data_IF_475837428449
#
_entry.id   IF_475837428449
#
_cell.length_a   1.000
_cell.length_b   1.000
_cell.length_c   1.000
_cell.angle_alpha   90.00
_cell.angle_beta   90.00
_cell.angle_gamma   90.00
#
_symmetry.space_group_name_H-M   'P 1'
#
loop_
_entity.id
_entity.type
_entity.pdbx_description
1 polymer ?
#
# COMPACT_ATOMS: atom_id res chain seq x y z
N UNK A 1 -28.88 36.82 23.77
CA UNK A 1 -28.05 36.19 22.62
C UNK A 1 -27.39 35.12 22.01
N UNK A 2 -27.59 33.50 22.23
CA UNK A 2 -27.58 32.71 22.08
C UNK A 2 -27.08 32.37 20.36
N UNK A 3 -25.37 32.16 20.23
CA UNK A 3 -25.08 31.23 19.24
C UNK A 3 -24.71 30.04 19.72
N UNK A 4 -25.72 29.76 18.83
CA UNK A 4 -25.25 27.74 18.87
C UNK A 4 -24.05 27.69 18.18
N UNK A 5 -22.56 27.03 19.00
CA UNK A 5 -21.78 26.38 18.13
C UNK A 5 -22.57 25.39 17.17
N UNK A 6 -22.37 25.55 16.09
CA UNK A 6 -22.45 24.04 15.40
C UNK A 6 -21.31 23.03 15.31
N UNK A 7 -21.98 22.03 15.92
CA UNK A 7 -20.53 20.93 16.11
C UNK A 7 -20.41 20.35 14.66
N UNK A 8 -19.32 20.22 13.58
CA UNK A 8 -18.98 20.01 12.39
C UNK A 8 -18.56 18.80 13.15
N UNK A 9 -19.28 17.89 13.23
CA UNK A 9 -19.25 16.79 13.43
C UNK A 9 -18.48 15.72 12.62
N UNK A 10 -17.25 15.58 12.75
CA UNK A 10 -16.06 14.76 11.75
C UNK A 10 -16.54 13.00 11.77
N UNK A 11 -16.90 13.10 10.84
CA UNK A 11 -17.19 11.17 10.53
C UNK A 11 -16.09 10.63 11.15
N UNK A 12 -16.33 10.30 12.51
CA UNK A 12 -15.97 9.22 13.04
C UNK A 12 -16.20 7.85 12.36
N UNK A 13 -15.02 7.39 11.51
CA UNK A 13 -15.53 6.19 10.83
C UNK A 13 -14.22 5.44 11.30
N UNK A 14 -14.60 4.75 12.29
CA UNK A 14 -13.54 3.21 12.47
C UNK A 14 -14.26 1.93 12.06
N UNK A 15 -13.87 2.40 10.64
CA UNK A 15 -14.30 1.55 10.17
C UNK A 15 -13.33 0.94 9.17
N UNK A 16 -12.76 -0.26 9.39
CA UNK A 16 -11.72 -0.91 9.21
C UNK A 16 -12.23 -1.38 7.83
N UNK A 17 -13.10 -1.20 7.07
CA UNK A 17 -13.13 -1.62 5.70
C UNK A 17 -13.02 -0.58 4.69
N UNK A 18 -12.77 -1.38 3.62
CA UNK A 18 -12.51 -0.09 2.43
C UNK A 18 -13.91 -0.39 1.72
N UNK A 19 -14.24 0.99 1.48
CA UNK A 19 -15.41 1.25 0.57
C UNK A 19 -14.88 2.15 -0.64
N UNK A 20 -14.83 1.25 -2.04
CA UNK A 20 -14.58 2.01 -2.77
C UNK A 20 -15.18 3.46 -3.72
N UNK A 21 -16.69 3.22 -3.09
CA UNK A 21 -17.41 4.96 -3.33
C UNK A 21 -16.94 5.45 -2.47
N UNK A 22 -16.86 5.54 -1.29
CA UNK A 22 -16.75 6.69 -0.58
C UNK A 22 -15.04 7.35 -0.67
N UNK A 23 -14.16 6.29 -1.15
CA UNK A 23 -12.95 6.60 -2.07
C UNK A 23 -12.69 7.50 -3.02
N UNK A 24 -14.11 7.50 -4.28
CA UNK A 24 -14.18 7.83 -5.45
C UNK A 24 -15.09 9.34 -4.94
N UNK A 25 -15.77 8.77 -3.70
CA UNK A 25 -16.13 10.58 -2.91
C UNK A 25 -15.32 11.42 -2.88
N UNK A 26 -14.42 11.15 -2.34
CA UNK A 26 -13.44 12.05 -1.51
C UNK A 26 -12.15 11.96 -2.43
N UNK A 27 -11.52 11.21 -3.30
CA UNK A 27 -10.76 12.03 -4.31
C UNK A 27 -10.98 12.39 -5.76
N UNK A 28 -12.24 11.82 -5.99
CA UNK A 28 -12.57 12.74 -7.11
C UNK A 28 -13.95 13.14 -7.27
N UNK A 29 -14.45 14.12 -6.52
CA UNK A 29 -15.35 14.84 -6.31
C UNK A 29 -16.63 15.09 -7.46
N UNK A 30 -15.56 16.09 -8.48
CA UNK A 30 -15.44 16.36 -9.50
C UNK A 30 -16.22 15.30 -10.56
N UNK A 31 -15.61 14.36 -10.40
CA UNK A 31 -15.71 13.36 -11.58
C UNK A 31 -16.94 11.97 -11.05
N UNK A 32 -17.47 12.15 -9.81
CA UNK A 32 -18.16 11.61 -9.16
C UNK A 32 -19.83 11.05 -10.17
N UNK A 33 -20.44 12.45 -10.30
CA UNK A 33 -21.35 12.64 -11.22
C UNK A 33 -21.42 11.78 -12.33
N UNK A 34 -20.10 12.00 -13.08
CA UNK A 34 -20.33 11.02 -14.44
C UNK A 34 -19.78 9.68 -14.45
N UNK A 35 -19.26 8.93 -13.43
CA UNK A 35 -19.20 7.61 -13.17
C UNK A 35 -20.39 6.69 -12.68
N UNK A 36 -20.63 6.09 -14.10
CA UNK A 36 -21.86 4.97 -13.72
C UNK A 36 -21.76 3.93 -12.60
N UNK A 37 -22.64 3.79 -12.21
CA UNK A 37 -22.73 2.49 -11.03
C UNK A 37 -22.32 1.34 -11.66
N UNK A 38 -22.49 0.87 -13.16
CA UNK A 38 -21.82 -0.37 -13.46
C UNK A 38 -20.42 -0.69 -13.46
N UNK A 39 -19.84 1.22 -13.45
CA UNK A 39 -18.25 1.00 -13.23
C UNK A 39 -17.81 0.80 -11.95
N UNK A 40 -18.58 1.36 -11.08
CA UNK A 40 -18.07 1.67 -9.83
C UNK A 40 -18.69 0.20 -9.02
N UNK A 41 -19.69 -0.85 -9.74
CA UNK A 41 -19.69 -2.36 -9.27
C UNK A 41 -18.64 -3.29 -9.93
N UNK A 42 -18.07 -2.58 -11.23
CA UNK A 42 -17.06 -3.30 -11.96
C UNK A 42 -15.89 -3.17 -11.12
N UNK A 43 -15.64 -2.19 -10.57
CA UNK A 43 -14.37 -1.51 -9.90
C UNK A 43 -14.20 -2.38 -8.36
N UNK A 44 -15.25 -2.38 -7.84
CA UNK A 44 -15.87 -3.07 -6.48
C UNK A 44 -15.51 -4.87 -7.20
N UNK A 45 -15.76 -5.14 -7.95
CA UNK A 45 -15.79 -7.18 -8.33
C UNK A 45 -14.24 -6.21 -8.16
N UNK A 46 -13.70 -5.36 -8.99
CA UNK A 46 -12.02 -6.10 -9.61
C UNK A 46 -10.86 -5.98 -8.46
N UNK A 47 -11.58 -5.37 -7.41
CA UNK A 47 -10.84 -5.16 -6.00
C UNK A 47 -11.12 -6.67 -4.90
N UNK A 48 -11.93 -7.50 -5.08
CA UNK A 48 -12.48 -8.08 -4.55
C UNK A 48 -12.83 -7.50 -3.14
N UNK A 49 -13.37 -5.87 -3.25
CA UNK A 49 -13.87 -5.62 -2.41
C UNK A 49 -15.05 -6.32 -0.65
N UNK A 50 -15.66 -7.39 -1.20
CA UNK A 50 -15.96 -7.80 0.13
C UNK A 50 -15.61 -8.95 0.64
N UNK A 51 -14.57 -9.79 0.05
CA UNK A 51 -13.02 -10.61 0.31
C UNK A 51 -12.23 -9.81 0.91
N UNK A 52 -11.86 -8.66 0.82
CA UNK A 52 -11.26 -8.18 1.24
C UNK A 52 -11.79 -7.44 2.54
N UNK A 53 -12.60 -7.14 2.51
CA UNK A 53 -13.40 -6.23 3.84
C UNK A 53 -13.49 -7.80 5.31
N UNK A 54 -13.86 -9.00 4.62
CA UNK A 54 -14.13 -10.10 5.56
C UNK A 54 -12.75 -10.49 5.84
N UNK A 55 -11.57 -10.53 5.18
CA UNK A 55 -10.16 -10.46 5.82
C UNK A 55 -10.13 -9.17 6.86
N UNK A 56 -10.20 -7.85 6.47
CA UNK A 56 -10.29 -7.72 7.86
C UNK A 56 -10.96 -7.41 8.71
N UNK A 57 -11.99 -8.15 8.91
CA UNK A 57 -12.99 -8.47 9.66
C UNK A 57 -11.98 -9.57 10.69
N UNK A 58 -11.81 -10.52 9.69
CA UNK A 58 -11.15 -11.61 10.57
C UNK A 58 -9.60 -11.45 11.29
N UNK A 59 -9.08 -10.67 10.96
CA UNK A 59 -7.72 -10.06 11.12
C UNK A 59 -7.99 -8.80 11.91
N UNK A 60 -8.84 -8.36 12.46
CA UNK A 60 -9.25 -7.29 13.59
C UNK A 60 -8.80 -7.43 14.70
N UNK A 61 -8.34 -5.93 14.74
CA UNK A 61 -7.37 -5.74 16.29
C UNK A 61 -5.43 -6.26 15.90
N UNK A 62 -5.43 -6.77 14.54
CA UNK A 62 -3.76 -7.17 14.33
C UNK A 62 -2.95 -5.88 13.70
N UNK A 63 -2.01 -5.23 13.66
CA UNK A 63 -1.17 -4.29 12.64
C UNK A 63 0.13 -4.74 12.58
N UNK A 64 0.31 -4.03 11.27
CA UNK A 64 1.87 -4.20 10.76
C UNK A 64 1.73 -6.15 10.67
N UNK A 65 3.23 -6.20 10.64
CA UNK A 65 3.13 -7.48 10.62
C UNK A 65 2.56 -8.55 10.91
N UNK A 66 2.05 -8.51 12.10
CA UNK A 66 0.60 -9.56 12.61
C UNK A 66 -0.33 -9.72 11.97
N UNK A 67 -0.70 -8.46 11.26
CA UNK A 67 -1.62 -8.23 10.51
C UNK A 67 -1.29 -8.95 9.51
N UNK A 68 -0.30 -9.17 8.40
CA UNK A 68 0.04 -9.71 7.60
C UNK A 68 0.40 -11.36 7.41
N UNK A 69 0.75 -11.60 8.52
CA UNK A 69 0.86 -12.93 9.38
C UNK A 69 -0.51 -13.33 9.36
N UNK A 70 -1.18 -12.71 10.08
CA UNK A 70 -2.95 -13.26 10.10
C UNK A 70 -3.83 -13.37 8.55
N UNK A 71 -3.51 -12.16 7.72
CA UNK A 71 -4.25 -12.44 6.17
C UNK A 71 -3.04 -13.83 5.71
N UNK A 72 -1.88 -13.81 6.40
CA UNK A 72 -1.34 -15.24 5.16
C UNK A 72 -1.82 -16.51 5.54
N UNK A 73 -2.17 -16.64 6.86
CA UNK A 73 -2.50 -17.80 7.84
C UNK A 73 -4.65 -18.01 7.30
N UNK A 74 -4.80 -16.65 7.28
CA UNK A 74 -6.18 -16.82 6.77
C UNK A 74 -6.61 -17.43 4.89
N UNK A 75 -5.87 -16.97 4.19
CA UNK A 75 -5.44 -17.25 2.98
C UNK A 75 -4.72 -18.75 2.67
N UNK A 76 -4.07 -19.27 3.80
CA UNK A 76 -3.60 -20.64 3.65
C UNK A 76 -2.33 -20.54 3.12
N UNK A 77 -1.63 -18.93 2.68
CA UNK A 77 -0.99 -18.64 1.85
C UNK A 77 1.03 -19.54 2.80
N UNK A 78 1.74 -20.42 1.66
CA UNK A 78 2.94 -20.32 2.43
C UNK A 78 4.55 -19.70 1.49
N UNK A 79 4.92 -19.52 1.80
CA UNK A 79 6.59 -19.43 1.52
C UNK A 79 7.64 -19.71 1.42
N UNK A 80 8.58 -19.72 0.77
CA UNK A 80 9.97 -20.10 0.85
C UNK A 80 10.95 -18.79 0.58
N UNK A 81 11.85 -18.72 1.34
CA UNK A 81 13.18 -17.88 1.42
C UNK A 81 14.50 -18.59 0.89
N UNK A 82 15.25 -18.72 -0.57
CA UNK A 82 16.76 -19.08 -0.94
C UNK A 82 17.47 -18.56 -0.86
N UNK A 83 18.59 -18.16 -0.56
CA UNK A 83 19.92 -17.37 -0.74
C UNK A 83 20.09 -16.69 -0.04
N UNK A 84 21.20 -15.87 0.04
CA UNK A 84 22.28 -14.96 1.52
C UNK A 84 21.19 -13.50 1.67
N UNK A 85 21.49 -13.15 2.45
CA UNK A 85 20.54 -11.99 3.00
C UNK A 85 21.80 -10.67 3.66
N UNK A 86 21.19 -9.58 3.35
CA UNK A 86 22.27 -8.33 3.83
C UNK A 86 22.18 -8.65 5.31
N UNK A 87 23.35 -8.38 5.90
CA UNK A 87 23.52 -7.79 7.43
C UNK A 87 22.62 -6.37 7.44
N UNK A 88 21.68 -5.89 7.99
CA UNK A 88 21.25 -4.34 8.06
C UNK A 88 22.25 -3.64 9.27
N UNK A 89 22.99 -3.96 10.14
CA UNK A 89 24.12 -3.75 10.77
C UNK A 89 25.15 -2.69 10.07
N UNK A 90 25.55 -3.39 9.12
CA UNK A 90 26.44 -3.59 8.27
C UNK A 90 26.05 -2.64 7.13
N UNK A 91 25.54 -2.50 6.73
CA UNK A 91 24.61 -1.61 5.54
C UNK A 91 22.89 -1.68 5.36
N UNK A 92 23.00 -0.38 4.50
CA UNK A 92 21.51 0.26 4.12
C UNK A 92 20.84 -1.10 3.42
N UNK A 93 19.46 -1.71 3.86
CA UNK A 93 19.07 -2.67 2.93
C UNK A 93 17.92 -2.19 2.16
N UNK A 94 17.84 -2.58 1.17
CA UNK A 94 16.78 -1.71 0.16
C UNK A 94 16.04 -2.98 -0.69
N UNK A 95 15.08 -3.34 -0.34
CA UNK A 95 14.28 -4.60 -0.87
C UNK A 95 13.61 -4.37 -2.14
N UNK A 96 14.36 -4.69 -3.26
CA UNK A 96 13.21 -4.55 -4.72
C UNK A 96 12.38 -6.01 -5.23
N UNK A 97 11.24 -5.21 -5.61
CA UNK A 97 10.75 -6.83 -5.74
C UNK A 97 9.64 -6.82 -7.15
N UNK A 98 9.59 -7.67 -7.36
CA UNK A 98 8.35 -7.88 -8.64
C UNK A 98 6.87 -7.58 -7.83
N UNK A 99 5.72 -7.10 -8.85
CA UNK A 99 4.72 -7.40 -8.35
C UNK A 99 3.79 -7.83 -9.08
N UNK A 100 3.57 -9.38 -9.49
CA UNK A 100 2.81 -10.12 -10.34
C UNK A 100 1.27 -10.52 -9.40
N UNK A 101 1.21 -11.41 -7.73
CA UNK A 101 0.13 -11.33 -7.44
C UNK A 101 -0.76 -9.84 -6.78
N UNK A 102 0.07 -8.81 -7.03
CA UNK A 102 -0.77 -7.85 -6.32
C UNK A 102 -0.61 -7.49 -4.71
N UNK A 103 -1.81 -7.30 -4.20
CA UNK A 103 -1.61 -7.34 -2.91
C UNK A 103 -1.09 -8.23 -1.84
N UNK A 104 -0.85 -9.40 -2.56
CA UNK A 104 -0.35 -10.73 -1.45
C UNK A 104 1.58 -10.85 -1.65
N UNK A 105 1.58 -9.89 -2.47
CA UNK A 105 3.11 -9.76 -2.86
C UNK A 105 3.54 -8.35 -1.55
N UNK A 106 2.55 -7.41 -0.98
CA UNK A 106 2.60 -6.44 -0.50
C UNK A 106 3.05 -7.33 1.10
N UNK A 107 1.59 -7.77 1.45
CA UNK A 107 1.39 -9.00 2.61
C UNK A 107 2.63 -9.82 3.03
N UNK A 108 2.76 -10.29 2.12
CA UNK A 108 3.91 -11.18 1.78
C UNK A 108 5.36 -10.86 2.26
N UNK A 109 5.82 -9.68 1.66
CA UNK A 109 7.19 -9.07 1.61
C UNK A 109 7.14 -8.51 3.17
N UNK A 110 5.98 -7.96 3.45
CA UNK A 110 6.13 -7.10 4.81
C UNK A 110 6.12 -8.01 5.82
N UNK A 111 5.57 -9.24 5.78
CA UNK A 111 5.81 -10.30 7.10
C UNK A 111 7.00 -10.53 7.16
N UNK A 112 7.71 -11.23 5.97
CA UNK A 112 9.11 -11.67 5.63
C UNK A 112 9.98 -10.76 5.49
N UNK A 113 10.26 -9.67 5.71
CA UNK A 113 11.26 -8.10 5.98
C UNK A 113 11.27 -7.94 7.41
N UNK A 114 9.61 -7.99 8.02
CA UNK A 114 9.79 -7.75 9.48
C UNK A 114 10.07 -9.48 10.22
N UNK A 115 9.88 -10.43 10.12
CA UNK A 115 10.54 -11.60 10.35
C UNK A 115 11.89 -11.82 10.25
N UNK A 116 12.95 -11.09 9.04
CA UNK A 116 14.01 -11.28 8.67
C UNK A 116 14.99 -10.06 9.38
N UNK A 117 14.48 -8.65 9.16
CA UNK A 117 15.31 -7.42 9.79
C UNK A 117 14.36 -7.28 11.33
N UNK A 118 13.81 -7.55 11.62
CA UNK A 118 12.90 -7.17 12.67
C UNK A 118 11.49 -6.21 12.73
N UNK A 119 10.53 -6.10 13.35
CA UNK A 119 9.28 -5.11 13.17
C UNK A 119 9.15 -3.34 12.84
N UNK A 120 10.59 -2.53 12.79
CA UNK A 120 10.85 -1.75 11.92
C UNK A 120 11.31 -1.36 10.26
N UNK A 121 10.75 -1.40 9.97
CA UNK A 121 10.50 -1.58 8.37
C UNK A 121 10.16 -0.75 7.79
N UNK A 122 9.76 -0.41 6.48
CA UNK A 122 9.28 0.67 5.55
C UNK A 122 9.17 0.37 3.89
N UNK A 123 8.17 0.68 4.36
CA UNK A 123 7.61 0.12 2.80
C UNK A 123 6.82 1.31 1.84
N UNK A 124 7.46 1.34 0.74
CA UNK A 124 7.07 2.80 -0.03
C UNK A 124 5.87 1.67 -1.30
N UNK A 125 4.68 3.05 -0.81
CA UNK A 125 3.52 2.58 -1.41
C UNK A 125 2.73 3.82 -2.17
N UNK A 126 1.93 3.68 -3.08
CA UNK A 126 1.18 4.85 -3.37
C UNK A 126 -0.28 5.33 -2.39
N UNK A 127 -0.18 6.72 -2.32
CA UNK A 127 -1.17 7.63 -1.17
C UNK A 127 -1.88 6.75 -0.88
N UNK A 128 -2.78 6.20 -2.44
CA UNK A 128 -4.58 5.54 -2.16
C UNK A 128 -4.10 4.38 -0.85
N UNK A 129 -2.94 3.63 -0.77
CA UNK A 129 -2.66 2.12 -0.04
C UNK A 129 -2.74 2.75 1.72
N UNK A 130 -2.61 3.96 2.29
CA UNK A 130 -3.18 4.73 3.30
C UNK A 130 -4.10 4.33 4.10
N UNK A 131 -5.36 4.09 3.39
CA UNK A 131 -6.56 3.45 3.04
C UNK A 131 -6.76 2.25 3.97
N UNK A 132 -5.47 1.16 3.99
CA UNK A 132 -5.38 0.16 5.07
C UNK A 132 -4.69 0.44 6.36
N UNK A 133 -5.94 0.71 7.50
CA UNK A 133 -5.28 1.48 8.63
C UNK A 133 -4.96 0.31 9.42
N UNK A 134 -4.45 -1.20 9.22
CA UNK A 134 -3.81 -1.79 9.66
C UNK A 134 -1.74 -1.86 9.14
N UNK A 135 -1.99 -1.02 8.35
CA UNK A 135 -0.40 -0.87 8.12
C UNK A 135 0.01 0.48 7.51
N UNK A 136 -1.18 0.93 8.03
CA UNK A 136 -0.27 2.60 8.00
C UNK A 136 0.98 2.96 8.58
N UNK A 137 1.49 2.39 9.94
CA UNK A 137 3.04 2.63 10.19
C UNK A 137 4.22 1.96 9.36
N UNK A 138 4.18 1.63 8.91
CA UNK A 138 4.27 0.67 7.67
C UNK A 138 4.68 1.80 6.47
N UNK A 139 3.47 2.01 6.07
CA UNK A 139 3.45 2.69 5.01
C UNK A 139 4.60 4.07 4.52
N UNK A 140 4.97 4.43 3.71
CA UNK A 140 5.61 5.31 3.36
C UNK A 140 4.98 5.99 1.89
N UNK A 141 4.09 7.16 2.16
CA UNK A 141 3.66 7.25 0.96
C UNK A 141 4.14 8.15 -0.43
N UNK A 142 4.03 7.65 -1.19
CA UNK A 142 4.41 8.55 -2.23
C UNK A 142 3.62 8.59 -3.61
N UNK A 143 3.06 10.13 -4.07
CA UNK A 143 2.08 10.51 -4.67
C UNK A 143 2.63 10.06 -6.25
N UNK A 144 1.63 9.34 -6.97
CA UNK A 144 2.40 8.68 -8.16
C UNK A 144 2.01 9.98 -9.26
N UNK A 145 0.85 10.42 -8.89
CA UNK A 145 0.10 11.27 -10.06
C UNK A 145 0.01 12.77 -9.50
N UNK A 146 0.91 13.28 -8.46
CA UNK A 146 0.72 15.00 -8.29
C UNK A 146 2.16 15.73 -7.39
N UNK A 147 1.94 16.71 -6.77
CA UNK A 147 2.63 17.11 -6.22
C UNK A 147 3.35 16.72 -4.82
N UNK A 148 4.05 16.07 -4.43
CA UNK A 148 4.33 15.59 -3.51
C UNK A 148 4.27 16.76 -2.18
N UNK A 149 3.62 16.26 -1.21
CA UNK A 149 3.67 17.25 -0.07
C UNK A 149 5.05 17.30 0.67
N UNK A 150 5.43 18.75 1.19
CA UNK A 150 6.97 18.87 1.47
C UNK A 150 7.03 18.09 2.91
N UNK A 151 6.19 17.60 3.51
CA UNK A 151 6.00 16.49 4.53
C UNK A 151 7.05 15.25 4.53
N UNK A 152 5.96 14.79 3.25
CA UNK A 152 5.92 13.61 2.92
C UNK A 152 7.45 13.55 2.30
N UNK A 153 8.21 14.30 1.37
CA UNK A 153 9.28 14.31 1.06
C UNK A 153 10.48 14.47 1.83
N UNK A 154 10.08 15.11 3.38
CA UNK A 154 11.20 14.86 4.41
C UNK A 154 11.05 13.83 5.15
N UNK A 155 9.91 13.22 5.25
CA UNK A 155 10.13 12.00 6.25
C UNK A 155 10.90 10.50 4.81
N UNK A 156 10.23 10.65 3.55
CA UNK A 156 10.89 9.95 2.67
C UNK A 156 12.66 10.36 3.12
N UNK A 157 13.13 11.29 3.29
CA UNK A 157 14.64 11.43 2.98
C UNK A 157 15.17 11.08 4.40
N UNK A 158 14.26 11.19 5.57
CA UNK A 158 14.94 10.90 6.85
C UNK A 158 15.00 9.76 6.66
N UNK A 159 13.87 8.57 6.37
CA UNK A 159 14.10 6.90 6.07
C UNK A 159 15.18 6.78 4.96
N UNK A 160 15.28 7.43 3.98
CA UNK A 160 16.28 7.03 3.51
C UNK A 160 17.98 7.17 4.10
N UNK A 161 18.00 8.16 4.84
CA UNK A 161 18.96 8.40 5.82
C UNK A 161 19.14 7.17 7.05
N UNK A 162 17.74 6.47 7.16
CA UNK A 162 17.98 5.15 8.85
C UNK A 162 18.42 4.50 8.15
N UNK A 163 19.09 3.82 9.11
CA UNK A 163 19.22 2.16 8.68
C UNK A 163 17.83 1.35 8.45
N UNK A 164 16.80 1.86 9.04
CA UNK A 164 16.00 0.90 8.46
C UNK A 164 16.04 0.02 7.24
N UNK A 165 14.90 -0.96 6.96
CA UNK A 165 15.02 -1.47 5.73
C UNK A 165 13.59 -1.20 4.81
N UNK A 166 14.21 -1.19 3.72
CA UNK A 166 12.85 -0.12 3.05
C UNK A 166 12.69 -1.52 1.87
N UNK A 167 11.25 -1.66 1.77
CA UNK A 167 10.56 -2.13 0.76
C UNK A 167 9.90 -1.57 -0.74
N UNK A 168 10.51 -2.19 -1.25
CA UNK A 168 9.36 -1.13 -2.66
C UNK A 168 9.35 -2.03 -3.92
N UNK A 169 8.34 -1.77 -4.65
CA UNK A 169 7.92 -2.31 -5.93
C UNK A 169 8.18 -1.13 -7.11
N UNK A 170 9.46 -1.03 -7.91
CA UNK A 170 9.83 0.15 -8.74
C UNK A 170 8.70 0.50 -10.09
N UNK A 171 8.27 -0.70 -10.06
CA UNK A 171 7.42 -0.79 -11.52
C UNK A 171 6.16 -0.47 -10.62
N UNK A 172 5.57 -0.03 -9.51
CA UNK A 172 4.31 0.73 -9.37
C UNK A 172 3.24 0.37 -9.49
N UNK A 173 3.17 -0.57 -10.34
CA UNK A 173 2.01 -1.61 -10.72
C UNK A 173 1.85 -3.05 -11.10
N UNK A 174 0.97 -3.54 -10.83
CA UNK A 174 1.01 -5.23 -10.55
C UNK A 174 1.25 -5.66 -12.01
N UNK A 175 2.11 -6.83 -12.31
CA UNK A 175 2.40 -7.44 -13.69
C UNK A 175 1.37 -7.85 -14.64
N UNK A 176 0.83 -7.76 -15.91
CA UNK A 176 0.04 -8.28 -16.46
C UNK A 176 0.47 -8.66 -17.34
N UNK A 177 -0.54 -10.07 -17.77
CA UNK A 177 -0.79 -10.60 -18.49
C UNK A 177 -1.27 -9.74 -19.77
N UNK A 178 -0.10 -9.88 -21.35
CA UNK A 178 -0.43 -9.53 -22.32
C UNK A 178 -1.49 -10.76 -23.16
N UNK A 179 -1.99 -10.18 -24.26
CA UNK A 179 -2.49 -10.91 -25.20
C UNK A 179 -1.81 -12.15 -25.75
N UNK A 180 -0.51 -12.11 -25.87
CA UNK A 180 0.45 -13.14 -26.48
C UNK A 180 0.77 -14.07 -25.55
N UNK A 181 0.74 -13.91 -24.39
CA UNK A 181 1.06 -14.72 -23.31
C UNK A 181 2.17 -14.16 -22.65
N UNK A 182 2.72 -13.41 -23.62
CA UNK A 182 3.86 -12.60 -22.66
C UNK A 182 3.58 -11.49 -21.14
N UNK A 183 4.22 -12.26 -19.89
CA UNK A 183 4.73 -11.13 -19.25
C UNK A 183 5.23 -9.68 -19.53
N UNK A 184 4.54 -8.77 -19.60
CA UNK A 184 4.94 -7.68 -19.97
C UNK A 184 6.35 -6.99 -18.87
N UNK A 185 7.49 -7.10 -18.84
CA UNK A 185 8.81 -6.65 -17.82
C UNK A 185 8.43 -4.83 -17.76
N UNK A 186 8.06 -4.95 -16.78
CA UNK A 186 7.48 -3.77 -15.96
C UNK A 186 8.29 -2.38 -16.27
N UNK A 187 8.09 -1.41 -17.10
CA UNK A 187 9.04 -0.09 -17.28
C UNK A 187 9.21 0.27 -15.89
N UNK A 188 10.11 0.39 -15.25
CA UNK A 188 10.66 1.03 -13.94
C UNK A 188 9.82 1.84 -14.38
N UNK A 189 8.80 2.76 -13.46
CA UNK A 189 8.44 4.55 -13.18
C UNK A 189 9.74 5.11 -12.60
N UNK A 190 10.36 4.64 -11.46
CA UNK A 190 11.34 4.94 -10.41
C UNK A 190 12.67 5.41 -11.47
N UNK A 191 12.79 4.82 -12.68
CA UNK A 191 13.82 5.45 -13.68
C UNK A 191 14.15 6.18 -14.57
N UNK A 192 12.80 6.98 -14.45
CA UNK A 192 12.13 7.83 -15.18
C UNK A 192 12.37 9.18 -14.20
N UNK A 193 12.10 9.07 -12.57
CA UNK A 193 12.58 9.84 -11.75
C UNK A 193 13.55 10.75 -11.52
N UNK A 194 14.52 8.90 -11.33
CA UNK A 194 16.11 9.10 -10.89
C UNK A 194 16.59 10.32 -12.03
N UNK A 195 16.59 10.10 -13.12
CA UNK A 195 17.29 10.92 -14.01
C UNK A 195 16.85 12.50 -14.62
N UNK A 196 15.90 12.46 -13.57
CA UNK A 196 15.33 14.14 -13.72
C UNK A 196 15.90 15.27 -12.64
N UNK A 197 16.70 14.22 -11.61
CA UNK A 197 17.99 15.42 -10.44
C UNK A 197 18.92 15.08 -10.88
N UNK A 198 19.68 14.52 -11.74
CA UNK A 198 20.66 14.61 -12.38
C UNK A 198 21.12 16.10 -13.45
#
# INVERSE_FOLDING_TARGET
MNVQNEDSKEPTTDSLHVDVEAVINTRLPRYRRFIPRCAINWLKKTICQDELNGILDRTKGTRNAQFCEAVLRDLNVKYTTEGTLPDPAKQKVIIVCNHPLGALDGITMIHWAAATYGPDIHFIVNDILTAIKPLEDIFLPVNLYGRQSRHSSTDIDAVFRSNTPIIMFPAGLVSRKRRNGIISDLKSVSYTHLRAHE
#
